data_IF_675493567944
#
_entry.id   IF_675493567944
#
_cell.length_a   1.000
_cell.length_b   1.000
_cell.length_c   1.000
_cell.angle_alpha   90.00
_cell.angle_beta   90.00
_cell.angle_gamma   90.00
#
_symmetry.space_group_name_H-M   'P 1'
#
loop_
_entity.id
_entity.type
_entity.pdbx_description
1 polymer ?
#
# COMPACT_ATOMS: atom_id res chain seq x y z
N UNK A 1 6.78 19.32 9.61
CA UNK A 1 6.77 18.75 8.58
C UNK A 1 6.57 19.79 7.66
N UNK A 2 7.15 19.09 6.28
CA UNK A 2 7.12 19.82 5.08
C UNK A 2 5.77 19.94 4.37
N UNK A 3 5.10 20.85 4.33
CA UNK A 3 3.57 21.56 4.46
C UNK A 3 3.06 21.06 3.25
N UNK A 4 3.68 20.54 1.85
CA UNK A 4 3.19 20.46 0.56
C UNK A 4 2.84 19.28 0.40
N UNK A 5 1.57 18.46 0.60
CA UNK A 5 1.07 16.89 -0.42
C UNK A 5 1.76 17.28 -1.52
N UNK A 6 2.15 15.89 -2.33
CA UNK A 6 2.60 15.86 -3.58
C UNK A 6 1.31 16.09 -4.47
N UNK A 7 1.26 16.52 -5.44
CA UNK A 7 0.37 16.45 -6.60
C UNK A 7 0.35 15.17 -7.08
N UNK A 8 -0.65 15.26 -7.64
CA UNK A 8 -1.10 13.77 -8.58
C UNK A 8 0.19 13.36 -9.84
N UNK A 9 0.59 14.16 -10.42
CA UNK A 9 1.78 14.34 -11.21
C UNK A 9 3.07 13.63 -10.68
N UNK A 10 2.99 14.31 -9.49
CA UNK A 10 4.24 13.79 -8.60
C UNK A 10 4.39 12.64 -8.26
N UNK A 11 3.20 12.00 -7.31
CA UNK A 11 3.35 10.37 -7.70
C UNK A 11 3.45 9.84 -8.12
N UNK A 12 2.77 10.06 -9.89
CA UNK A 12 2.65 9.09 -10.74
C UNK A 12 4.08 9.18 -11.55
N UNK A 13 5.08 10.22 -10.92
CA UNK A 13 6.33 10.43 -11.64
C UNK A 13 7.34 9.31 -10.48
N UNK A 14 6.75 9.86 -9.52
CA UNK A 14 7.80 9.35 -8.05
C UNK A 14 7.54 7.47 -8.06
N UNK A 15 5.74 7.35 -8.15
CA UNK A 15 5.65 5.62 -8.61
C UNK A 15 6.26 5.12 -9.77
N UNK A 16 6.57 5.88 -10.63
CA UNK A 16 7.04 5.22 -12.23
C UNK A 16 8.90 4.96 -12.06
N UNK A 17 9.54 6.32 -11.16
CA UNK A 17 10.90 6.27 -10.69
C UNK A 17 11.23 5.00 -9.89
N UNK A 18 10.24 4.80 -8.38
CA UNK A 18 10.83 3.49 -7.97
C UNK A 18 10.19 2.36 -9.08
N UNK A 19 9.68 2.08 -9.68
CA UNK A 19 9.32 0.84 -10.42
C UNK A 19 10.16 0.70 -11.42
N UNK A 20 11.20 1.54 -12.27
CA UNK A 20 11.99 1.61 -12.89
C UNK A 20 13.41 1.24 -12.16
N UNK A 21 13.41 1.47 -10.94
CA UNK A 21 14.65 1.32 -10.35
C UNK A 21 14.54 -0.23 -9.63
N UNK A 22 13.72 -0.28 -9.36
CA UNK A 22 13.16 -2.05 -8.97
C UNK A 22 13.52 -3.03 -10.01
N UNK A 23 13.01 -2.14 -11.18
CA UNK A 23 12.64 -3.67 -12.49
C UNK A 23 14.64 -3.46 -12.61
N UNK A 24 15.44 -2.63 -12.55
CA UNK A 24 16.74 -2.52 -13.15
C UNK A 24 17.70 -3.40 -12.25
N UNK A 25 17.02 -2.89 -10.56
CA UNK A 25 17.81 -4.06 -9.66
C UNK A 25 17.17 -5.47 -9.63
N UNK A 26 16.30 -5.98 -10.72
CA UNK A 26 16.33 -7.50 -11.27
C UNK A 26 14.57 -7.57 -9.90
N UNK A 27 14.09 -6.94 -9.58
CA UNK A 27 13.51 -7.07 -8.21
C UNK A 27 11.68 -6.90 -8.82
N UNK A 28 11.26 -7.90 -8.61
CA UNK A 28 9.43 -7.88 -8.72
C UNK A 28 8.98 -7.15 -7.87
N UNK A 29 8.21 -6.51 -7.97
CA UNK A 29 7.15 -5.76 -6.93
C UNK A 29 5.64 -5.58 -7.15
N UNK A 30 4.65 -5.24 -5.96
CA UNK A 30 3.60 -5.06 -6.75
C UNK A 30 3.19 -3.38 -6.01
N UNK A 31 2.02 -2.46 -6.43
CA UNK A 31 1.93 -1.31 -5.47
C UNK A 31 0.83 -1.93 -4.53
N UNK A 32 1.24 -0.88 -3.23
CA UNK A 32 -0.20 -1.20 -2.59
C UNK A 32 -0.78 -0.28 -1.69
N UNK A 33 -1.44 0.07 -0.81
CA UNK A 33 -1.55 1.30 -0.12
C UNK A 33 -2.78 2.28 -0.66
N UNK A 34 -2.03 3.61 -0.79
CA UNK A 34 -3.10 4.44 -1.60
C UNK A 34 -3.20 4.61 -2.99
N UNK A 35 -1.73 4.71 -3.25
CA UNK A 35 -1.63 4.34 -4.40
C UNK A 35 -2.12 3.53 -5.75
N UNK A 36 -1.98 2.29 -5.23
CA UNK A 36 -3.12 1.03 -5.52
C UNK A 36 -4.13 1.41 -5.85
N UNK A 37 -5.21 1.68 -4.80
CA UNK A 37 -6.41 2.06 -4.24
C UNK A 37 -7.15 3.11 -5.73
N UNK A 38 -6.03 4.29 -5.56
CA UNK A 38 -6.57 5.43 -6.66
C UNK A 38 -6.37 4.90 -8.02
N UNK A 39 -5.56 3.54 -8.36
CA UNK A 39 -5.61 2.96 -9.62
C UNK A 39 -6.37 2.53 -9.98
N UNK A 40 -7.02 1.27 -8.74
CA UNK A 40 -8.27 0.76 -8.61
C UNK A 40 -9.33 1.67 -8.80
N UNK A 41 -9.45 2.90 -9.11
CA UNK A 41 -10.64 3.67 -9.01
C UNK A 41 -10.70 4.60 -7.78
N UNK A 42 -10.67 4.70 -6.70
CA UNK A 42 -10.92 6.12 -5.50
C UNK A 42 -10.04 6.97 -5.97
N UNK A 43 -11.08 7.84 -6.13
CA UNK A 43 -10.80 9.67 -5.98
C UNK A 43 -10.18 10.44 -5.29
N UNK A 44 -10.05 9.95 -3.94
CA UNK A 44 -8.90 10.42 -2.93
C UNK A 44 -7.04 9.74 -3.35
N UNK A 45 -6.48 11.42 -3.42
CA UNK A 45 -5.16 11.53 -4.01
C UNK A 45 -4.58 10.69 -2.87
N UNK A 46 -3.69 9.80 -3.31
CA UNK A 46 -2.44 9.41 -2.95
C UNK A 46 -1.43 10.31 -1.94
N UNK A 47 -0.95 10.39 -1.44
CA UNK A 47 0.16 11.12 -0.54
C UNK A 47 1.41 10.60 -0.96
N UNK A 48 2.19 9.59 -0.64
CA UNK A 48 2.88 8.58 -0.79
C UNK A 48 2.67 7.25 -1.47
N UNK A 49 4.39 6.26 -1.67
CA UNK A 49 3.93 5.46 -2.34
C UNK A 49 4.37 4.39 -1.76
N UNK A 50 3.29 2.88 -1.55
CA UNK A 50 3.89 1.89 -0.89
C UNK A 50 3.89 0.99 -2.58
N UNK A 51 4.92 -0.19 -1.48
CA UNK A 51 5.16 -1.26 -2.62
C UNK A 51 6.02 -2.29 -1.46
N UNK A 52 5.18 -3.41 -2.12
CA UNK A 52 5.78 -4.76 -1.66
C UNK A 52 6.96 -5.11 -2.45
N UNK A 53 8.18 -5.80 -2.13
CA UNK A 53 9.21 -6.11 -3.09
C UNK A 53 9.11 -7.74 -2.43
N UNK A 54 9.09 -8.34 -3.76
CA UNK A 54 8.11 -10.02 -3.42
C UNK A 54 9.88 -10.66 -3.46
N UNK A 55 10.84 -10.59 -3.87
CA UNK A 55 11.82 -11.27 -4.24
C UNK A 55 13.41 -10.60 -3.71
N UNK A 56 13.36 -9.53 -2.63
CA UNK A 56 14.38 -9.14 -2.09
C UNK A 56 15.19 -9.86 -1.93
N UNK A 57 16.74 -10.13 -1.93
CA UNK A 57 17.80 -10.86 -1.17
C UNK A 57 18.15 -9.92 0.13
N UNK A 58 17.90 -8.52 0.05
CA UNK A 58 17.68 -7.74 1.26
C UNK A 58 16.94 -7.16 2.05
N UNK A 59 17.22 -7.04 3.21
CA UNK A 59 16.80 -6.40 4.70
C UNK A 59 15.43 -5.17 3.92
N UNK A 60 14.87 -5.12 4.74
CA UNK A 60 14.48 -3.03 4.33
C UNK A 60 15.19 -2.21 4.09
N UNK A 61 16.13 -2.30 5.12
CA UNK A 61 17.41 -1.05 5.02
C UNK A 61 18.23 -0.85 3.79
N UNK A 62 18.79 -2.17 3.67
CA UNK A 62 19.54 -2.35 2.40
C UNK A 62 18.75 -2.30 1.55
N UNK A 63 17.45 -2.81 0.91
CA UNK A 63 16.87 -2.22 -0.41
C UNK A 63 16.89 -0.54 -0.61
N UNK A 64 16.95 0.20 0.67
CA UNK A 64 16.36 1.14 0.42
C UNK A 64 18.24 2.16 0.03
N UNK A 65 19.05 1.32 0.60
CA UNK A 65 20.26 1.88 -0.09
C UNK A 65 20.50 1.66 -1.34
N UNK A 66 20.06 0.34 -1.68
CA UNK A 66 20.08 0.06 -3.07
C UNK A 66 19.38 1.13 -3.90
N UNK A 67 18.42 1.30 -3.79
CA UNK A 67 17.56 2.24 -4.29
C UNK A 67 18.29 3.69 -4.79
N UNK A 68 18.81 4.04 -3.14
CA UNK A 68 19.62 5.71 -3.25
C UNK A 68 20.92 5.23 -4.50
N UNK A 69 21.63 4.35 -4.18
CA UNK A 69 22.26 3.78 -5.06
C UNK A 69 22.33 4.07 -6.60
N UNK A 70 21.47 3.41 -6.67
CA UNK A 70 20.57 3.36 -8.54
C UNK A 70 20.33 4.05 -8.99
N UNK A 71 19.20 5.42 -7.93
CA UNK A 71 19.01 6.69 -8.53
C UNK A 71 19.21 7.98 -7.49
N UNK A 72 20.27 8.86 -7.86
CA UNK A 72 20.52 9.89 -6.74
C UNK A 72 19.32 11.15 -6.50
N UNK A 73 18.00 10.51 -7.26
CA UNK A 73 16.86 11.07 -7.17
C UNK A 73 16.00 10.43 -5.72
N UNK A 74 16.73 9.64 -5.11
CA UNK A 74 16.12 8.87 -4.22
C UNK A 74 17.12 9.52 -3.02
N UNK A 75 16.56 9.24 -1.53
CA UNK A 75 17.08 9.63 -0.26
C UNK A 75 16.84 8.92 0.92
N UNK A 76 17.16 8.71 2.04
CA UNK A 76 16.96 8.26 2.94
C UNK A 76 16.88 9.58 4.40
N UNK A 77 15.52 9.85 5.11
CA UNK A 77 15.95 10.36 6.40
C UNK A 77 16.14 9.68 7.69
N UNK A 78 16.66 9.55 8.60
CA UNK A 78 16.65 9.11 9.95
C UNK A 78 15.31 9.23 10.43
N UNK A 79 14.29 7.96 11.01
CA UNK A 79 12.95 8.23 11.98
C UNK A 79 13.04 9.47 13.08
N UNK A 80 12.29 10.03 12.78
CA UNK A 80 11.95 11.26 14.18
C UNK A 80 11.77 10.60 15.52
N UNK A 81 11.43 9.03 15.50
CA UNK A 81 11.23 8.60 16.84
C UNK A 81 13.12 8.51 17.50
N UNK A 82 13.14 8.83 17.83
CA UNK A 82 15.13 8.50 18.55
C UNK A 82 15.24 7.00 18.81
N UNK A 83 14.77 6.26 18.94
CA UNK A 83 14.39 4.52 19.51
C UNK A 83 14.16 3.97 17.86
N UNK A 84 13.76 4.37 16.86
CA UNK A 84 13.54 3.92 15.69
C UNK A 84 15.29 3.63 14.74
N UNK A 85 15.47 2.23 14.49
CA UNK A 85 16.71 2.53 13.92
C UNK A 85 16.57 2.32 12.03
N UNK A 86 15.10 2.47 11.74
CA UNK A 86 14.83 2.49 10.30
C UNK A 86 14.61 3.96 9.86
N UNK A 87 14.92 3.81 8.44
CA UNK A 87 15.19 5.26 7.64
C UNK A 87 14.01 5.46 6.77
N UNK A 88 13.65 6.54 6.72
CA UNK A 88 12.53 6.60 5.47
C UNK A 88 12.36 7.28 4.06
N UNK A 89 12.35 6.82 3.00
CA UNK A 89 12.85 6.67 1.91
C UNK A 89 12.21 7.80 1.11
N UNK A 90 12.61 8.56 1.04
CA UNK A 90 12.21 9.83 -0.34
C UNK A 90 12.60 10.03 -1.83
N UNK A 91 11.72 10.51 -2.12
CA UNK A 91 12.06 11.07 -4.06
C UNK A 91 12.16 12.24 -3.88
N UNK A 92 13.10 12.65 -4.63
CA UNK A 92 13.06 14.19 -4.51
C UNK A 92 11.98 15.06 -5.67
N UNK A 93 10.94 15.89 -5.37
CA UNK A 93 10.20 16.47 -6.41
C UNK A 93 10.86 17.75 -6.45
N UNK A 94 10.99 18.28 -7.73
CA UNK A 94 10.91 19.29 -8.50
C UNK A 94 10.47 21.02 -7.49
N UNK A 95 11.51 21.69 -7.28
CA UNK A 95 11.42 22.30 -6.20
C UNK A 95 11.93 23.71 -7.40
N UNK A 96 11.20 24.58 -6.39
CA UNK A 96 11.19 26.16 -6.90
C UNK A 96 12.71 26.32 -5.68
N UNK A 97 13.17 27.47 -6.07
CA UNK A 97 14.54 27.76 -5.47
C UNK A 97 14.59 27.74 -4.19
N UNK A 98 13.29 27.78 -3.37
CA UNK A 98 12.98 28.37 -2.23
C UNK A 98 12.72 27.01 -1.30
N UNK A 99 12.28 25.90 -1.67
CA UNK A 99 11.75 24.71 -1.47
C UNK A 99 11.70 23.42 -1.73
N UNK A 100 12.52 22.90 -0.91
CA UNK A 100 12.51 21.01 -0.82
C UNK A 100 11.50 20.50 -0.94
N UNK A 101 10.91 19.73 -1.90
CA UNK A 101 9.59 18.94 -1.71
C UNK A 101 10.14 17.95 -2.14
N UNK A 102 9.66 16.65 -1.64
CA UNK A 102 9.47 14.99 -1.07
C UNK A 102 8.79 14.37 -1.28
N UNK A 103 8.27 13.19 -1.74
CA UNK A 103 7.53 11.84 -1.58
C UNK A 103 8.01 11.33 -1.14
N UNK A 104 7.35 10.51 -0.21
CA UNK A 104 7.17 9.43 0.55
C UNK A 104 7.47 7.94 -0.22
N UNK A 105 8.43 7.11 0.13
CA UNK A 105 8.27 6.00 -0.03
C UNK A 105 8.51 5.54 0.31
N UNK A 106 7.21 3.91 0.77
CA UNK A 106 7.80 2.91 1.66
C UNK A 106 8.04 0.95 0.87
N UNK A 107 9.11 0.88 1.09
CA UNK A 107 9.44 -0.21 0.18
C UNK A 107 8.84 -1.38 1.76
N UNK A 108 8.22 -2.28 1.52
CA UNK A 108 7.85 -3.49 2.51
C UNK A 108 8.52 -4.99 1.46
N UNK A 109 8.75 -5.54 2.67
CA UNK A 109 9.11 -7.22 2.01
C UNK A 109 7.89 -8.06 2.94
N UNK A 110 7.75 -9.31 1.89
CA UNK A 110 6.62 -10.14 2.49
C UNK A 110 7.24 -10.73 3.84
N UNK A 111 5.82 -10.66 4.41
CA UNK A 111 6.03 -11.64 6.16
C UNK A 111 6.88 -10.32 7.43
N UNK A 112 6.79 -9.30 6.71
CA UNK A 112 6.59 -8.34 7.81
C UNK A 112 4.96 -7.19 7.31
N UNK A 113 4.72 -7.20 8.80
CA UNK A 113 2.91 -6.28 9.03
C UNK A 113 2.35 -7.37 8.40
N UNK A 114 2.56 -8.72 8.45
CA UNK A 114 1.45 -10.13 7.99
C UNK A 114 1.49 -9.88 6.44
N UNK A 115 2.21 -9.42 5.81
CA UNK A 115 1.65 -8.83 3.79
C UNK A 115 1.89 -10.29 3.43
N UNK A 116 1.38 -10.58 3.05
CA UNK A 116 1.68 -11.90 2.04
C UNK A 116 2.76 -11.79 1.03
N UNK A 117 3.41 -13.11 0.41
CA UNK A 117 4.28 -13.02 -0.79
C UNK A 117 3.32 -13.10 -1.79
N UNK A 118 3.13 -12.61 -2.90
CA UNK A 118 2.18 -12.25 -4.35
C UNK A 118 3.14 -12.64 -5.15
N UNK A 119 2.77 -14.03 -5.61
CA UNK A 119 3.08 -14.70 -7.05
C UNK A 119 3.08 -13.89 -8.00
N UNK A 120 4.25 -13.96 -8.82
CA UNK A 120 4.58 -13.04 -10.60
C UNK A 120 2.92 -13.18 -11.31
N UNK A 121 2.47 -14.00 -11.27
CA UNK A 121 1.45 -14.61 -11.42
C UNK A 121 -0.13 -13.84 -11.88
N UNK A 122 -0.02 -13.18 -10.58
CA UNK A 122 -0.98 -13.36 -9.69
C UNK A 122 -0.95 -11.95 -9.65
N UNK A 123 0.30 -10.71 -9.73
CA UNK A 123 0.46 -9.24 -10.22
C UNK A 123 -0.55 -8.91 -10.88
N UNK A 124 -1.06 -8.12 -10.75
CA UNK A 124 -2.60 -7.10 -11.43
C UNK A 124 -1.53 -5.88 -12.43
N UNK A 125 -1.32 -6.16 -13.38
CA UNK A 125 -0.77 -4.91 -14.56
C UNK A 125 -2.34 -3.96 -14.26
N UNK A 126 -1.87 -2.87 -13.98
CA UNK A 126 -3.22 -2.07 -14.95
C UNK A 126 -2.46 -1.30 -16.11
N UNK A 127 -4.23 -1.61 -17.03
CA UNK A 127 -3.83 -1.69 -18.20
C UNK A 127 -3.43 0.08 -18.74
N UNK A 128 -4.07 0.80 -18.33
CA UNK A 128 -3.60 2.80 -18.46
C UNK A 128 -2.71 3.05 -17.92
N UNK A 129 -1.82 2.66 -16.75
CA UNK A 129 -0.61 2.91 -15.90
C UNK A 129 1.06 2.00 -16.17
N UNK A 130 0.52 0.49 -16.41
CA UNK A 130 1.44 -0.51 -16.48
C UNK A 130 1.84 -0.55 -15.81
N UNK A 131 1.24 -0.27 -14.48
CA UNK A 131 1.67 -0.06 -13.21
C UNK A 131 1.39 -1.55 -12.35
N UNK A 132 2.18 -2.21 -11.60
CA UNK A 132 2.20 -4.03 -10.41
C UNK A 132 1.30 -3.42 -9.75
N UNK A 133 -0.01 -3.55 -9.45
CA UNK A 133 -0.79 -3.69 -8.35
C UNK A 133 -0.89 -5.16 -7.29
N UNK A 134 -1.02 -5.31 -5.86
CA UNK A 134 -1.40 -6.03 -5.30
C UNK A 134 -2.71 -6.24 -5.88
N UNK A 135 -2.96 -7.81 -5.89
CA UNK A 135 -4.58 -8.15 -6.25
C UNK A 135 -5.43 -7.51 -5.34
N UNK A 136 -6.59 -7.24 -6.19
CA UNK A 136 -7.69 -6.15 -5.66
C UNK A 136 -7.64 -6.79 -3.89
N UNK A 137 -8.64 -8.13 -3.66
CA UNK A 137 -9.01 -8.82 -2.58
C UNK A 137 -7.72 -8.71 -1.62
N UNK A 138 -6.82 -9.34 -1.55
CA UNK A 138 -5.29 -8.92 -0.62
C UNK A 138 -5.22 -7.51 -0.27
N UNK A 139 -5.58 -6.46 -1.61
CA UNK A 139 -5.63 -5.26 -0.96
C UNK A 139 -6.25 -4.83 -0.04
N UNK A 140 -7.45 -4.88 -0.04
CA UNK A 140 -8.85 -4.40 0.63
C UNK A 140 -8.57 -5.45 1.52
N UNK A 141 -8.23 -6.51 2.30
CA UNK A 141 -7.49 -7.38 3.51
C UNK A 141 -6.81 -6.50 4.16
N UNK A 142 -5.70 -5.79 3.25
CA UNK A 142 -4.78 -5.12 4.22
C UNK A 142 -4.95 -4.12 4.23
N UNK A 143 -6.15 -3.25 3.61
CA UNK A 143 -6.83 -1.97 4.36
C UNK A 143 -7.51 -2.17 5.34
N UNK A 144 -8.59 -3.23 5.68
CA UNK A 144 -9.13 -3.91 6.79
C UNK A 144 -8.03 -3.95 7.83
N UNK A 145 -7.17 -4.57 7.57
CA UNK A 145 -5.92 -4.84 8.48
C UNK A 145 -5.28 -3.53 9.25
N UNK A 146 -4.80 -2.43 8.47
CA UNK A 146 -4.66 -1.50 8.79
C UNK A 146 -5.45 -0.01 9.63
N UNK A 147 -6.63 -0.54 9.70
CA UNK A 147 -8.06 -0.26 10.37
C UNK A 147 -8.27 -0.74 11.57
N UNK A 148 -7.89 -1.96 11.62
CA UNK A 148 -7.80 -2.77 13.54
C UNK A 148 -6.58 -2.21 13.36
N UNK A 149 -5.31 -2.28 13.54
CA UNK A 149 -4.31 -1.75 13.80
C UNK A 149 -4.39 -0.42 14.36
N UNK A 150 -4.77 0.40 13.35
CA UNK A 150 -5.09 2.09 13.51
C UNK A 150 -5.77 2.14 15.46
N UNK A 151 -7.02 1.39 14.97
CA UNK A 151 -7.74 1.34 16.08
C UNK A 151 -7.40 1.30 17.27
N UNK A 152 -6.22 0.01 17.30
CA UNK A 152 -5.88 -0.33 18.56
C UNK A 152 -4.73 -0.03 19.09
N UNK A 153 -4.18 1.35 18.52
CA UNK A 153 -2.75 1.82 18.87
C UNK A 153 -3.03 2.72 19.79
N UNK A 154 -1.98 2.85 20.54
CA UNK A 154 -1.41 3.73 21.93
C UNK A 154 -1.40 4.73 21.42
N UNK A 155 -0.96 5.44 20.28
CA UNK A 155 -0.47 6.53 19.61
C UNK A 155 -1.77 7.34 19.26
N UNK A 156 -2.42 8.22 20.08
CA UNK A 156 -3.33 9.16 19.60
C UNK A 156 -3.27 9.40 17.72
N UNK A 157 -2.30 9.56 17.19
CA UNK A 157 -2.41 10.18 15.98
C UNK A 157 -2.43 9.13 15.18
N UNK A 158 -2.04 8.20 15.43
CA UNK A 158 -1.93 6.83 14.85
C UNK A 158 -3.75 5.99 14.65
N UNK A 159 -4.05 6.25 15.71
CA UNK A 159 -5.95 6.23 16.35
C UNK A 159 -6.52 6.82 15.55
N UNK A 160 -6.60 9.02 14.93
CA UNK A 160 -7.02 9.08 14.16
C UNK A 160 -7.11 8.66 12.61
N UNK A 161 -6.21 7.98 12.54
CA UNK A 161 -6.04 7.43 11.01
C UNK A 161 -6.87 6.48 10.35
N UNK A 162 -7.67 5.31 11.44
CA UNK A 162 -8.62 4.82 11.79
C UNK A 162 -9.62 5.50 10.37
N UNK A 163 -10.00 6.57 11.01
CA UNK A 163 -11.16 7.15 10.22
C UNK A 163 -10.58 7.28 8.49
N UNK A 164 -9.71 7.65 8.42
CA UNK A 164 -9.23 7.26 6.67
C UNK A 164 -9.47 5.60 6.37
N UNK A 165 -9.34 5.06 7.00
CA UNK A 165 -9.18 3.72 6.91
C UNK A 165 -10.66 3.17 6.33
N UNK A 166 -11.70 3.70 7.47
CA UNK A 166 -12.82 2.98 7.02
C UNK A 166 -13.67 3.62 6.16
N UNK A 167 -12.76 4.83 5.64
CA UNK A 167 -13.78 5.43 4.71
C UNK A 167 -12.36 4.72 3.01
N UNK A 168 -11.83 4.34 3.23
CA UNK A 168 -10.95 3.74 1.97
C UNK A 168 -11.83 2.14 1.88
N UNK A 169 -11.49 1.23 2.57
CA UNK A 169 -12.04 0.10 3.14
C UNK A 169 -13.58 0.29 2.21
N UNK A 170 -14.99 1.05 3.24
CA UNK A 170 -15.95 1.37 2.44
C UNK A 170 -15.94 1.29 1.12
N UNK A 171 -15.22 2.36 0.12
CA UNK A 171 -15.24 2.91 -1.03
C UNK A 171 -14.63 1.30 -2.00
N UNK A 172 -13.60 0.53 -1.39
CA UNK A 172 -12.70 -0.33 -1.86
C UNK A 172 -14.34 -1.42 -2.45
N UNK A 173 -15.09 -1.58 -1.20
CA UNK A 173 -16.03 -2.54 -0.87
C UNK A 173 -17.05 -1.66 -1.78
N UNK A 174 -17.63 -0.53 -2.38
CA UNK A 174 -18.40 -0.03 -3.22
C UNK A 174 -17.47 -1.14 -4.71
N UNK A 175 -16.55 -0.10 -5.15
CA UNK A 175 -15.85 -0.42 -6.17
C UNK A 175 -15.74 -2.36 -6.46
N UNK A 176 -15.65 -2.87 -5.69
CA UNK A 176 -15.61 -4.41 -5.79
C UNK A 176 -16.93 -5.15 -6.87
N UNK A 177 -18.40 -4.21 -6.10
CA UNK A 177 -19.09 -4.42 -6.39
C UNK A 177 -19.54 -4.31 -7.65
N UNK A 178 -19.12 -2.60 -8.17
CA UNK A 178 -19.40 -1.98 -8.98
C UNK A 178 -18.50 -2.01 -10.52
N UNK A 179 -17.35 -2.94 -10.16
CA UNK A 179 -16.21 -2.81 -10.86
C UNK A 179 -15.17 -3.78 -11.24
N UNK A 180 -15.21 -4.44 -10.23
CA UNK A 180 -14.23 -5.67 -9.67
C UNK A 180 -14.94 -6.65 -9.43
N UNK A 181 -16.43 -7.32 -9.77
CA UNK A 181 -17.20 -7.90 -9.27
C UNK A 181 -17.02 -9.47 -9.51
N UNK A 182 -15.48 -9.73 -10.43
CA UNK A 182 -14.67 -10.92 -10.48
C UNK A 182 -13.70 -11.03 -9.92
N UNK A 183 -13.50 -9.91 -8.92
CA UNK A 183 -12.09 -10.29 -8.24
C UNK A 183 -12.86 -10.73 -6.46
N UNK A 184 -12.75 -12.14 -6.46
CA UNK A 184 -13.45 -12.34 -5.30
C UNK A 184 -12.01 -13.10 -4.49
N UNK A 185 -12.86 -13.21 -3.10
CA UNK A 185 -12.01 -14.55 -2.11
C UNK A 185 -11.53 -15.61 -2.66
N UNK A 186 -11.95 -16.32 -3.31
CA UNK A 186 -12.35 -18.01 -4.25
C UNK A 186 -11.46 -18.00 -5.04
N UNK A 187 -11.11 -16.89 -5.48
CA UNK A 187 -10.23 -16.96 -7.13
C UNK A 187 -8.86 -16.59 -6.71
N UNK A 188 -7.98 -16.06 -4.86
CA UNK A 188 -6.71 -15.48 -4.38
C UNK A 188 -6.67 -16.58 -3.08
N UNK A 189 -7.43 -17.59 -2.91
CA UNK A 189 -7.42 -18.41 -1.29
C UNK A 189 -6.55 -18.94 -1.60
N UNK A 190 -6.14 -19.74 -2.89
CA UNK A 190 -5.22 -21.06 -3.45
C UNK A 190 -3.95 -20.51 -3.20
N UNK A 191 -3.40 -19.55 -3.29
CA UNK A 191 -2.15 -18.77 -2.66
C UNK A 191 -1.87 -18.19 -1.78
N UNK A 192 -3.23 -17.40 -1.26
CA UNK A 192 -3.06 -16.55 0.22
C UNK A 192 -2.26 -17.64 1.45
N UNK A 193 -1.98 -16.92 2.09
CA UNK A 193 -1.65 -18.06 3.50
C UNK A 193 -3.01 -17.81 4.58
N UNK A 194 -3.26 -18.79 5.06
CA UNK A 194 -4.10 -19.21 5.65
C UNK A 194 -4.59 -18.19 6.85
N UNK A 195 -3.83 -18.01 7.27
CA UNK A 195 -3.51 -16.85 8.80
C UNK A 195 -3.94 -15.61 8.60
N UNK A 196 -3.71 -15.78 6.74
CA UNK A 196 -3.83 -14.04 6.25
C UNK A 196 -5.17 -13.72 5.89
N UNK A 197 -5.69 -15.49 5.72
CA UNK A 197 -7.22 -14.87 5.72
C UNK A 197 -8.05 -15.50 6.18
N UNK A 198 -7.76 -16.16 7.17
CA UNK A 198 -8.16 -16.45 8.96
C UNK A 198 -8.90 -14.81 9.44
N UNK A 199 -7.31 -14.15 9.68
CA UNK A 199 -6.85 -12.94 10.40
C UNK A 199 -8.41 -12.14 9.31
N UNK A 200 -8.36 -11.86 8.29
CA UNK A 200 -8.93 -11.06 7.43
C UNK A 200 -10.80 -11.22 7.69
N UNK A 201 -10.66 -13.01 8.12
CA UNK A 201 -12.60 -13.33 7.73
C UNK A 201 -12.56 -12.64 9.43
N UNK A 202 -12.09 -12.76 10.50
CA UNK A 202 -11.92 -12.30 12.12
C UNK A 202 -12.44 -10.88 12.11
N UNK A 203 -11.13 -9.93 11.33
CA UNK A 203 -11.57 -8.65 11.18
C UNK A 203 -12.78 -7.92 10.46
N UNK A 204 -13.21 -8.99 9.30
CA UNK A 204 -14.70 -8.36 8.61
C UNK A 204 -15.69 -8.39 9.75
N UNK A 205 -15.68 -9.46 10.40
CA UNK A 205 -16.73 -10.03 11.67
C UNK A 205 -17.14 -8.81 12.54
N UNK A 206 -15.59 -7.63 13.06
CA UNK A 206 -15.21 -6.74 13.55
C UNK A 206 -15.95 -5.65 13.08
N UNK A 207 -15.73 -5.27 11.78
CA UNK A 207 -16.04 -4.66 10.76
C UNK A 207 -17.40 -4.16 10.57
N UNK A 208 -17.86 -5.47 10.41
CA UNK A 208 -19.44 -5.55 9.90
C UNK A 208 -20.22 -5.43 10.95
N UNK A 209 -19.71 -5.78 12.58
CA UNK A 209 -20.49 -5.47 13.77
C UNK A 209 -20.76 -3.58 13.72
N UNK A 210 -19.62 -3.29 13.22
CA UNK A 210 -19.60 -1.53 13.64
C UNK A 210 -20.51 -0.71 12.13
N UNK A 211 -20.16 -1.54 11.00
CA UNK A 211 -20.84 -1.10 10.46
C UNK A 211 -21.68 -2.04 9.04
N UNK A 212 -22.54 -2.51 9.99
CA UNK A 212 -23.91 -3.09 9.53
C UNK A 212 -24.04 -3.04 8.20
N UNK A 213 -24.12 -1.77 7.21
CA UNK A 213 -24.25 -1.54 5.77
C UNK A 213 -23.98 -2.56 5.03
N UNK A 214 -22.42 -2.66 5.36
CA UNK A 214 -21.20 -3.07 4.73
C UNK A 214 -21.68 -4.70 4.61
N UNK A 215 -22.05 -5.28 5.37
CA UNK A 215 -21.97 -6.38 5.40
C UNK A 215 -22.92 -7.40 3.72
N UNK A 216 -23.45 -7.39 2.98
CA UNK A 216 -23.84 -7.72 1.86
C UNK A 216 -22.78 -7.55 1.04
N UNK A 217 -21.86 -6.38 0.86
CA UNK A 217 -20.49 -5.69 0.42
C UNK A 217 -19.56 -7.20 0.48
N UNK A 218 -19.42 -7.32 1.78
CA UNK A 218 -18.22 -8.13 2.05
C UNK A 218 -18.45 -9.89 1.64
N UNK A 219 -19.95 -10.32 2.12
CA UNK A 219 -20.57 -11.68 1.02
C UNK A 219 -20.29 -11.52 0.11
N UNK A 220 -20.84 -10.36 -1.09
CA UNK A 220 -20.65 -10.83 -2.75
C UNK A 220 -19.00 -11.05 -2.69
N UNK A 221 -17.98 -10.53 -2.04
CA UNK A 221 -16.97 -10.72 -2.40
C UNK A 221 -16.25 -12.19 -1.66
N UNK A 222 -16.97 -12.95 -0.97
CA UNK A 222 -16.73 -14.01 -0.37
C UNK A 222 -16.21 -14.29 1.22
N UNK A 223 -16.74 -13.38 1.90
CA UNK A 223 -16.31 -13.09 2.84
C UNK A 223 -17.48 -13.93 4.05
#
# INVERSE_FOLDING_TARGET
MPRFQATSEEIRRTTRAVINVLKKLGLECCLMGSVACHAYGMSRLPNDVDMVVLNSPWTQEELKRQVVIADANFYTVASKDPFATYRVLFYRLNTSHYYRRSCKVDLLIPGIMNIPNVPSDRIYVDNALSWPLMPFVPLLMLKLQGWTDHKESPKSHMRAKQYVDITDVLRLLELAGARHADKTLTEEESWLPESFVNAARNRVKEFVKEYPASSQSWEAIGF
#
